data_IF_873114389927
#
_entry.id   IF_873114389927
#
_cell.length_a   1.000
_cell.length_b   1.000
_cell.length_c   1.000
_cell.angle_alpha   90.00
_cell.angle_beta   90.00
_cell.angle_gamma   90.00
#
_symmetry.space_group_name_H-M   'P 1'
#
loop_
_entity.id
_entity.type
_entity.pdbx_description
1 polymer ?
#
# COMPACT_ATOMS: atom_id res chain seq x y z
N UNK A 1 -17.45 8.42 9.59
CA UNK A 1 -16.61 8.01 8.20
C UNK A 1 -16.07 7.62 8.35
N UNK A 2 -15.24 6.35 7.97
CA UNK A 2 -14.12 6.40 8.00
C UNK A 2 -13.12 6.79 6.99
N UNK A 3 -12.01 7.31 6.85
CA UNK A 3 -11.43 8.28 5.85
C UNK A 3 -11.26 6.73 4.64
N UNK A 4 -10.91 6.91 3.20
CA UNK A 4 -10.56 5.99 2.49
C UNK A 4 -9.17 5.57 2.59
N UNK A 5 -9.00 5.07 2.90
CA UNK A 5 -7.69 4.38 3.19
C UNK A 5 -6.71 4.98 1.42
N UNK A 6 -5.55 5.03 1.84
CA UNK A 6 -4.56 5.92 0.87
C UNK A 6 -4.56 4.79 -0.46
N UNK A 7 -4.37 4.95 -1.14
CA UNK A 7 -4.15 4.31 -2.86
C UNK A 7 -3.20 3.11 -2.70
N UNK A 8 -1.86 3.51 -2.12
CA UNK A 8 -0.62 2.41 -1.70
C UNK A 8 -1.17 1.18 -0.79
N UNK A 9 -1.84 1.83 0.44
CA UNK A 9 -2.78 0.89 1.77
C UNK A 9 -3.69 0.20 1.08
N UNK A 10 -4.34 0.93 -0.01
CA UNK A 10 -5.47 -0.42 -0.72
C UNK A 10 -5.13 -1.39 -1.73
N UNK A 11 -4.41 -0.96 -2.23
CA UNK A 11 -3.22 -2.02 -3.74
C UNK A 11 -2.74 -2.77 -2.60
N UNK A 12 -1.73 -2.43 -2.05
CA UNK A 12 -1.17 -3.54 -0.78
C UNK A 12 -2.37 -4.88 -0.46
N UNK A 13 -3.43 -4.27 -0.04
CA UNK A 13 -4.48 -4.81 0.68
C UNK A 13 -5.29 -5.53 -0.07
N UNK A 14 -5.61 -5.31 -1.60
CA UNK A 14 -5.63 -5.71 -2.29
C UNK A 14 -4.58 -7.01 -3.21
N UNK A 15 -4.15 -6.92 -2.95
CA UNK A 15 -2.64 -7.63 -3.06
C UNK A 15 -2.64 -9.06 -1.89
N UNK A 16 -2.83 -8.39 -1.00
CA UNK A 16 -2.84 -9.59 0.65
C UNK A 16 -4.14 -10.54 0.17
N UNK A 17 -5.42 -9.88 -0.25
CA UNK A 17 -6.41 -10.33 -0.49
C UNK A 17 -6.05 -11.91 -2.01
N UNK A 18 -5.48 -11.28 -3.27
CA UNK A 18 -4.98 -11.99 -4.26
C UNK A 18 -4.37 -12.99 -3.71
N UNK A 19 -3.22 -13.05 -2.93
CA UNK A 19 -2.46 -14.02 -2.54
C UNK A 19 -3.40 -15.17 -1.05
N UNK A 20 -4.84 -14.96 -1.21
CA UNK A 20 -5.21 -15.13 -0.21
C UNK A 20 -4.38 -15.69 1.22
N UNK A 21 -4.05 -14.50 1.64
CA UNK A 21 -3.26 -13.75 3.02
C UNK A 21 -4.28 -12.70 3.60
N UNK A 22 -4.75 -13.12 5.24
CA UNK A 22 -5.27 -12.16 5.56
C UNK A 22 -4.65 -10.95 5.50
N UNK A 23 -5.35 -9.67 5.55
CA UNK A 23 -4.29 -8.09 4.77
C UNK A 23 -4.21 -7.86 6.46
N UNK A 24 -5.12 -7.97 7.60
CA UNK A 24 -4.65 -7.39 9.23
C UNK A 24 -4.03 -8.68 10.19
N UNK A 25 -3.86 -9.25 9.83
CA UNK A 25 -2.80 -9.97 10.69
C UNK A 25 -1.09 -9.51 10.55
N UNK A 26 -0.51 -10.18 12.23
CA UNK A 26 0.36 -9.49 12.31
C UNK A 26 1.32 -10.11 11.67
N UNK A 27 2.33 -9.84 11.00
CA UNK A 27 3.50 -10.93 10.41
C UNK A 27 4.64 -9.47 11.28
N UNK A 28 5.74 -9.55 11.43
CA UNK A 28 6.94 -9.13 11.66
C UNK A 28 6.56 -7.73 12.33
N UNK A 29 5.92 -7.95 13.51
CA UNK A 29 5.52 -6.51 14.00
C UNK A 29 4.65 -5.58 13.75
N UNK A 30 3.86 -6.20 12.25
CA UNK A 30 3.34 -4.45 11.47
C UNK A 30 1.86 -5.68 10.52
N UNK A 31 1.05 -4.94 10.20
CA UNK A 31 0.05 -5.93 9.37
C UNK A 31 0.78 -6.40 8.07
N UNK A 32 0.17 -7.10 7.79
CA UNK A 32 0.47 -8.27 6.55
C UNK A 32 0.52 -7.63 4.87
N UNK A 33 -0.44 -6.51 5.23
CA UNK A 33 -0.61 -5.37 3.88
C UNK A 33 0.82 -4.75 3.59
N UNK A 34 1.43 -4.52 4.70
CA UNK A 34 2.84 -3.37 4.37
C UNK A 34 3.99 -4.42 3.79
N UNK A 35 3.62 -5.80 4.35
CA UNK A 35 4.94 -6.48 3.15
C UNK A 35 4.48 -6.75 1.74
N UNK A 36 3.23 -6.39 1.02
CA UNK A 36 2.95 -6.17 -0.32
C UNK A 36 3.51 -4.75 -0.71
N UNK A 37 3.84 -3.39 0.04
CA UNK A 37 4.02 -2.34 -0.41
C UNK A 37 5.32 -2.17 -1.50
N UNK A 38 6.29 -3.50 -1.48
CA UNK A 38 7.47 -2.71 -2.31
C UNK A 38 6.98 -3.50 -4.09
N UNK A 39 5.80 -4.44 -3.74
CA UNK A 39 5.21 -4.77 -5.04
C UNK A 39 4.34 -3.62 -6.05
N UNK A 40 3.47 -3.72 -4.78
CA UNK A 40 2.80 -1.99 -5.07
C UNK A 40 3.63 -0.75 -5.74
N UNK A 41 4.92 -0.26 -5.22
CA UNK A 41 5.22 0.53 -5.29
C UNK A 41 6.26 0.31 -6.78
N UNK A 42 6.66 -1.28 -7.08
CA UNK A 42 7.04 -1.11 -8.50
C UNK A 42 5.94 -0.80 -9.21
N UNK A 43 4.62 -1.62 -9.59
CA UNK A 43 3.53 -1.57 -10.49
C UNK A 43 3.21 -0.39 -10.60
N UNK A 44 2.76 0.55 -9.28
CA UNK A 44 2.45 2.28 -9.27
C UNK A 44 3.70 2.84 -9.99
N UNK A 45 5.16 2.66 -10.00
CA UNK A 45 5.82 3.24 -10.30
C UNK A 45 6.11 2.91 -12.45
N UNK A 46 5.87 1.87 -12.30
CA UNK A 46 5.68 1.51 -13.97
C UNK A 46 4.34 1.75 -13.98
N UNK A 47 3.10 2.24 -13.64
CA UNK A 47 2.11 2.58 -14.36
C UNK A 47 1.85 4.23 -14.60
N UNK A 48 2.47 4.70 -13.48
CA UNK A 48 2.24 6.22 -13.27
C UNK A 48 3.63 6.91 -13.00
N UNK A 49 4.93 6.23 -13.24
CA UNK A 49 6.04 7.13 -12.97
C UNK A 49 6.37 7.12 -11.95
N UNK A 50 7.64 7.50 -11.54
CA UNK A 50 8.20 7.90 -9.84
C UNK A 50 7.72 9.09 -9.20
N UNK A 51 7.64 10.41 -10.61
CA UNK A 51 7.38 11.49 -9.70
C UNK A 51 5.82 11.48 -9.11
N UNK A 52 4.75 10.79 -9.75
CA UNK A 52 3.51 10.97 -9.19
C UNK A 52 3.70 9.73 -8.07
N UNK A 53 4.31 8.45 -8.22
CA UNK A 53 4.82 7.52 -6.90
C UNK A 53 5.45 8.20 -5.48
N UNK A 54 6.39 8.96 -5.77
CA UNK A 54 7.10 9.78 -4.91
C UNK A 54 5.93 10.86 -4.33
N UNK A 55 5.11 11.24 -4.94
CA UNK A 55 3.37 12.48 -4.64
C UNK A 55 2.89 11.40 -3.59
N UNK A 56 2.45 10.10 -4.54
CA UNK A 56 1.68 9.59 -3.60
C UNK A 56 2.12 9.23 -2.13
N UNK A 57 3.56 8.95 -2.28
CA UNK A 57 4.01 8.54 -0.34
C UNK A 57 4.13 9.78 0.45
N UNK A 58 4.32 10.94 -0.11
CA UNK A 58 4.88 12.63 0.46
C UNK A 58 3.29 12.59 1.01
N UNK A 59 2.23 12.34 0.14
CA UNK A 59 0.47 12.65 0.68
C UNK A 59 0.02 11.57 1.85
N UNK A 60 0.94 10.53 2.04
CA UNK A 60 0.37 9.08 2.83
C UNK A 60 0.85 9.96 4.05
N UNK A 61 2.47 10.17 4.01
CA UNK A 61 3.07 10.87 5.61
C UNK A 61 2.64 11.72 6.51
N UNK A 62 2.20 13.08 5.25
CA UNK A 62 1.34 13.86 5.97
C UNK A 62 0.47 14.18 6.53
N UNK A 63 -0.80 12.59 6.10
CA UNK A 63 -2.04 12.65 6.63
C UNK A 63 -1.90 11.19 7.99
N UNK A 64 -0.72 10.58 7.99
CA UNK A 64 -0.31 10.00 9.54
C UNK A 64 0.17 10.82 10.47
#
# INVERSE_FOLDING_TARGET
>A
MKLPQPPRERAARALARFNEVPENITFEQRPMWESFLPEVDAVLEAALGADELERMKRDEVKKQ
#
